data_IF_000027371578
#
_entry.id   IF_000027371578
#
_cell.length_a   1.000
_cell.length_b   1.000
_cell.length_c   1.000
_cell.angle_alpha   90.00
_cell.angle_beta   90.00
_cell.angle_gamma   90.00
#
_symmetry.space_group_name_H-M   'P 1'
#
loop_
_entity.id
_entity.type
_entity.pdbx_description
1 polymer ?
#
# COMPACT_ATOMS: atom_id res chain seq x y z
N UNK A 1 -13.83 1.54 -5.67
CA UNK A 1 -12.71 1.86 -4.34
C UNK A 1 -11.50 0.83 -3.90
N UNK A 2 -10.48 1.63 -4.91
CA UNK A 2 -9.65 1.28 -5.90
C UNK A 2 -8.51 0.90 -4.42
N UNK A 3 -8.38 0.34 -3.47
CA UNK A 3 -6.95 -0.27 -2.38
C UNK A 3 -6.26 -0.79 -3.46
N UNK A 4 -4.57 0.19 -4.07
CA UNK A 4 -3.85 -0.34 -4.73
C UNK A 4 -2.87 -1.08 -3.51
N UNK A 5 -3.19 -2.69 -3.91
CA UNK A 5 -2.43 -3.77 -3.49
C UNK A 5 -0.59 -3.11 -3.63
N UNK A 6 -0.49 -2.43 -2.12
CA UNK A 6 0.67 -2.49 -2.09
C UNK A 6 1.98 -3.87 -2.17
N UNK A 7 2.08 -4.28 -3.83
CA UNK A 7 3.55 -5.09 -3.78
C UNK A 7 4.34 -4.46 -3.74
N UNK A 8 5.48 -4.84 -2.83
CA UNK A 8 6.46 -4.40 -2.50
C UNK A 8 7.48 -4.64 -3.61
N UNK A 9 7.58 -3.94 -4.45
CA UNK A 9 8.28 -3.62 -6.04
C UNK A 9 8.49 -2.54 -5.89
N UNK A 10 9.39 -2.11 -4.73
CA UNK A 10 10.05 -0.65 -4.43
C UNK A 10 11.28 -0.74 -6.00
N UNK A 11 10.99 -0.32 -7.41
CA UNK A 11 11.84 -0.36 -8.13
C UNK A 11 11.36 1.29 -8.32
N UNK A 12 12.14 1.89 -7.32
CA UNK A 12 12.53 3.41 -7.41
C UNK A 12 13.91 3.16 -9.38
N UNK A 13 13.98 4.38 -9.89
CA UNK A 13 14.74 4.51 -10.61
C UNK A 13 15.98 3.47 -10.23
N UNK A 14 16.46 2.72 -9.64
CA UNK A 14 17.81 2.73 -9.65
C UNK A 14 18.64 2.19 -10.49
N UNK A 15 17.60 1.28 -11.97
CA UNK A 15 18.75 0.86 -13.02
C UNK A 15 18.71 1.92 -13.64
N UNK A 16 18.05 3.28 -13.72
CA UNK A 16 18.01 4.44 -14.44
C UNK A 16 19.18 5.66 -14.11
N UNK A 17 19.45 5.17 -12.64
CA UNK A 17 20.46 5.84 -12.09
C UNK A 17 22.37 5.43 -12.30
N UNK A 18 21.86 4.05 -12.15
CA UNK A 18 22.71 3.57 -12.85
C UNK A 18 23.69 3.58 -14.33
N UNK A 19 22.45 3.46 -15.19
CA UNK A 19 22.52 4.46 -16.60
C UNK A 19 23.44 5.96 -16.52
N UNK A 20 22.48 6.56 -15.63
CA UNK A 20 23.18 8.21 -15.71
C UNK A 20 24.92 8.31 -15.21
N UNK A 21 24.43 7.34 -13.76
CA UNK A 21 25.99 7.39 -13.49
C UNK A 21 27.33 6.39 -14.36
N UNK A 22 26.64 5.93 -15.11
CA UNK A 22 27.87 5.33 -16.83
C UNK A 22 27.93 6.58 -17.69
N UNK A 23 27.62 7.59 -17.38
CA UNK A 23 27.84 9.08 -18.24
C UNK A 23 26.41 8.67 -19.20
N UNK A 24 25.59 8.16 -19.48
CA UNK A 24 24.50 7.88 -20.12
C UNK A 24 23.61 9.04 -20.21
N UNK A 25 23.66 9.59 -21.18
CA UNK A 25 22.82 10.66 -20.96
C UNK A 25 20.98 10.50 -21.72
N UNK A 26 20.44 9.97 -20.11
CA UNK A 26 19.13 9.59 -20.21
C UNK A 26 18.24 11.45 -20.08
N UNK A 27 17.60 11.78 -21.13
CA UNK A 27 17.16 12.77 -20.94
C UNK A 27 15.10 12.44 -20.67
N UNK A 28 14.20 12.28 -19.64
CA UNK A 28 13.60 12.60 -19.84
C UNK A 28 12.42 13.10 -19.04
N UNK A 29 12.77 14.45 -19.67
CA UNK A 29 12.27 15.88 -19.58
C UNK A 29 11.56 16.07 -18.08
N UNK A 30 11.72 15.08 -16.91
CA UNK A 30 11.67 15.33 -15.44
C UNK A 30 12.80 15.60 -14.55
N UNK A 31 12.55 16.74 -14.20
CA UNK A 31 13.71 16.92 -12.94
C UNK A 31 14.02 15.74 -11.89
N UNK A 32 15.67 15.30 -12.31
CA UNK A 32 16.43 14.19 -11.34
C UNK A 32 15.35 13.74 -10.28
N UNK A 33 14.81 15.29 -9.58
CA UNK A 33 14.60 14.88 -8.29
C UNK A 33 13.31 14.70 -8.23
N UNK A 34 12.61 14.12 -9.00
CA UNK A 34 11.32 13.45 -8.59
C UNK A 34 11.12 12.30 -9.39
N UNK A 35 12.06 11.41 -9.31
CA UNK A 35 12.29 10.16 -10.21
C UNK A 35 11.65 9.34 -8.84
N UNK A 36 12.09 9.51 -7.40
CA UNK A 36 11.80 8.10 -6.22
C UNK A 36 10.31 8.50 -6.09
N UNK A 37 9.81 9.54 -6.24
CA UNK A 37 8.36 10.05 -5.50
C UNK A 37 7.30 8.61 -6.01
N UNK A 38 6.90 7.91 -4.64
CA UNK A 38 5.95 7.10 -4.88
C UNK A 38 4.22 8.22 -5.03
N UNK A 39 3.10 6.99 -5.05
CA UNK A 39 1.87 7.45 -5.85
C UNK A 39 1.53 8.40 -4.45
N UNK A 40 0.69 9.07 -4.87
CA UNK A 40 -0.30 9.86 -4.12
C UNK A 40 -1.10 9.43 -2.86
N UNK A 41 -1.45 7.72 -3.79
CA UNK A 41 -2.22 7.17 -2.93
C UNK A 41 -1.48 5.85 -1.97
N UNK A 42 -0.33 5.44 -2.86
CA UNK A 42 0.86 4.86 -1.42
C UNK A 42 0.92 5.76 -0.37
N UNK A 43 1.33 7.25 -1.19
CA UNK A 43 1.93 7.92 0.43
C UNK A 43 0.84 7.97 1.12
N UNK A 44 -0.68 8.47 0.60
CA UNK A 44 -1.81 8.86 1.39
C UNK A 44 -1.44 7.53 2.47
N UNK A 45 -1.74 6.07 1.43
CA UNK A 45 -1.71 4.73 2.69
C UNK A 45 -0.72 4.28 3.78
N UNK A 46 0.75 4.78 3.38
CA UNK A 46 1.35 4.92 4.28
C UNK A 46 1.09 6.14 5.50
N UNK A 47 0.71 7.09 5.38
CA UNK A 47 0.37 8.67 6.43
C UNK A 47 -0.63 7.46 7.10
N UNK A 48 -1.78 6.54 6.31
CA UNK A 48 -2.66 5.73 7.28
C UNK A 48 -1.93 4.98 8.60
N UNK A 49 -1.12 4.23 7.65
CA UNK A 49 -0.19 3.14 8.26
C UNK A 49 0.86 3.89 9.56
N UNK A 50 1.07 4.60 9.47
CA UNK A 50 1.85 5.41 10.34
C UNK A 50 1.00 6.13 11.56
N UNK A 51 -0.40 6.81 11.18
CA UNK A 51 -1.23 7.29 11.96
C UNK A 51 -1.83 5.95 12.65
N UNK A 52 -1.82 4.77 12.37
CA UNK A 52 -2.63 3.64 13.11
C UNK A 52 -1.08 3.01 14.48
N UNK A 53 -0.41 3.23 13.60
CA UNK A 53 1.09 2.57 14.46
C UNK A 53 1.09 3.54 15.98
N UNK A 54 0.91 5.26 15.52
CA UNK A 54 1.14 6.10 16.31
C UNK A 54 0.21 5.67 17.20
N UNK A 55 -1.47 5.87 17.00
CA UNK A 55 -2.87 6.23 17.56
C UNK A 55 -2.67 4.62 18.53
N UNK A 56 -2.03 3.70 18.37
CA UNK A 56 -2.47 2.44 19.26
C UNK A 56 -1.27 2.11 19.49
N UNK A 57 -0.21 2.73 19.89
CA UNK A 57 1.18 2.44 20.13
C UNK A 57 0.94 1.50 21.44
N UNK A 58 -0.10 1.98 22.60
CA UNK A 58 0.13 1.00 23.98
C UNK A 58 -0.18 -0.40 23.58
N UNK A 59 -1.20 -0.49 22.70
CA UNK A 59 -2.18 -1.51 22.72
C UNK A 59 -1.74 -2.76 21.65
N UNK A 60 -0.47 -2.01 21.28
CA UNK A 60 0.17 -2.74 20.04
C UNK A 60 1.46 -3.51 21.40
N UNK A 61 2.17 -2.43 22.32
CA UNK A 61 3.12 -2.61 23.51
C UNK A 61 2.19 -4.07 24.10
N UNK A 62 0.80 -3.68 24.62
CA UNK A 62 -0.17 -5.12 25.62
C UNK A 62 -0.18 -5.67 24.89
N UNK A 63 -0.22 -6.13 23.87
CA UNK A 63 -0.31 -7.04 22.90
C UNK A 63 0.89 -7.86 22.78
N UNK A 64 1.86 -7.08 22.61
CA UNK A 64 3.60 -7.63 22.61
C UNK A 64 4.18 -8.29 23.67
N UNK A 65 3.72 -7.25 24.97
CA UNK A 65 4.00 -7.96 26.27
C UNK A 65 3.24 -8.84 26.59
N UNK A 66 2.43 -9.16 26.69
CA UNK A 66 1.00 -10.40 27.46
C UNK A 66 0.48 -11.12 26.94
N UNK A 67 0.10 -11.13 25.32
CA UNK A 67 -1.17 -11.96 24.96
C UNK A 67 -0.36 -12.46 23.58
N UNK A 68 0.85 -12.69 23.32
CA UNK A 68 1.13 -13.12 21.66
C UNK A 68 0.96 -14.46 21.70
N UNK A 69 0.74 -14.83 22.91
CA UNK A 69 0.45 -16.50 22.97
C UNK A 69 -1.35 -17.11 22.96
N UNK A 70 -1.91 -15.90 22.94
CA UNK A 70 -3.37 -15.86 23.47
C UNK A 70 -4.37 -15.85 22.09
N UNK A 71 -3.51 -14.35 21.42
CA UNK A 71 -4.28 -14.12 20.44
C UNK A 71 -3.01 -13.51 19.05
N UNK A 72 -3.81 -13.27 17.91
CA UNK A 72 -2.43 -12.43 16.61
C UNK A 72 -3.28 -11.21 17.22
N UNK A 73 -1.98 -10.25 16.62
CA UNK A 73 -1.95 -9.25 16.28
C UNK A 73 -3.15 -8.48 15.57
N UNK A 74 -3.38 -9.68 14.89
CA UNK A 74 -4.83 -8.51 13.92
C UNK A 74 -6.17 -8.92 14.90
N UNK A 75 -6.25 -9.88 15.70
CA UNK A 75 -7.52 -10.44 16.20
C UNK A 75 -7.15 -8.78 17.20
N UNK A 76 -6.08 -8.72 17.91
CA UNK A 76 -6.07 -7.67 19.53
C UNK A 76 -6.04 -6.38 18.78
N UNK A 77 -5.74 -6.06 17.59
CA UNK A 77 -5.26 -4.94 17.49
C UNK A 77 -6.75 -4.19 16.22
N UNK A 78 -6.80 -4.95 15.45
CA UNK A 78 -7.42 -4.63 14.79
C UNK A 78 -9.38 -5.34 14.70
N UNK A 79 -9.75 -5.94 15.52
CA UNK A 79 -11.11 -6.34 15.68
C UNK A 79 -11.32 -5.84 16.91
N UNK A 80 -10.41 -6.29 18.17
CA UNK A 80 -10.91 -5.02 18.99
C UNK A 80 -10.67 -4.14 20.21
N UNK A 81 -9.64 -3.10 18.74
CA UNK A 81 -9.11 -1.89 19.08
C UNK A 81 -9.58 -0.94 18.20
N UNK A 82 -9.55 -1.31 16.78
CA UNK A 82 -9.83 -0.26 15.38
C UNK A 82 -10.89 -0.11 14.92
N UNK A 83 -11.37 -1.76 14.84
CA UNK A 83 -12.93 -1.60 13.83
C UNK A 83 -14.02 -2.06 14.54
N UNK A 84 -15.03 -1.02 14.13
CA UNK A 84 -16.47 -1.24 14.35
C UNK A 84 -16.98 -2.74 13.91
N UNK A 85 -17.73 -3.52 14.85
CA UNK A 85 -18.01 -4.87 14.82
C UNK A 85 -18.70 -4.91 13.57
N UNK A 86 -19.52 -3.82 12.93
CA UNK A 86 -19.76 -4.13 11.85
C UNK A 86 -18.86 -4.42 10.42
N UNK A 87 -17.53 -3.38 10.52
CA UNK A 87 -16.55 -3.36 9.75
C UNK A 87 -15.81 -4.79 9.76
N UNK A 88 -15.44 -5.23 10.56
CA UNK A 88 -14.79 -6.63 10.64
C UNK A 88 -14.42 -7.85 10.02
N UNK A 89 -15.63 -7.64 9.13
CA UNK A 89 -16.16 -8.26 7.73
C UNK A 89 -14.82 -7.97 6.92
N UNK A 90 -14.42 -7.14 7.10
CA UNK A 90 -13.36 -6.59 5.92
C UNK A 90 -12.09 -7.36 5.96
N UNK A 91 -11.72 -7.60 7.21
CA UNK A 91 -10.56 -8.63 7.35
C UNK A 91 -10.39 -10.24 6.51
N UNK A 92 -12.05 -10.55 6.04
CA UNK A 92 -11.95 -11.32 5.36
C UNK A 92 -12.54 -11.69 3.60
N UNK A 93 -12.24 -10.29 3.50
CA UNK A 93 -12.63 -9.77 2.13
C UNK A 93 -11.58 -10.52 1.12
N UNK A 94 -11.82 -11.41 0.39
CA UNK A 94 -10.76 -12.07 -0.95
C UNK A 94 -10.84 -10.99 -1.92
N UNK A 95 -9.87 -10.32 -2.54
CA UNK A 95 -9.73 -9.58 -3.99
C UNK A 95 -10.18 -10.48 -4.95
N UNK A 96 -11.15 -10.23 -5.83
CA UNK A 96 -11.09 -10.52 -7.16
C UNK A 96 -9.94 -10.86 -7.66
N UNK A 97 -9.15 -12.04 -8.71
CA UNK A 97 -8.04 -11.64 -9.71
C UNK A 97 -8.50 -10.81 -10.71
N UNK A 98 -6.83 -10.59 -10.55
CA UNK A 98 -6.88 -9.18 -11.06
C UNK A 98 -6.56 -9.04 -12.78
N UNK A 99 -7.84 -9.87 -13.33
CA UNK A 99 -7.87 -10.34 -14.70
C UNK A 99 -9.55 -10.77 -15.37
N UNK A 100 -10.00 -9.99 -15.37
CA UNK A 100 -11.29 -9.61 -16.30
C UNK A 100 -11.05 -8.51 -17.00
N UNK A 101 -10.55 -8.56 -18.19
CA UNK A 101 -10.58 -7.04 -18.95
C UNK A 101 -12.45 -7.18 -19.42
N UNK A 102 -13.09 -6.35 -19.59
CA UNK A 102 -14.25 -6.15 -20.07
C UNK A 102 -13.90 -5.41 -21.10
N UNK A 103 -13.53 -5.83 -22.02
CA UNK A 103 -13.29 -4.79 -23.41
C UNK A 103 -14.55 -4.89 -23.97
N UNK A 104 -15.43 -3.95 -23.75
CA UNK A 104 -16.42 -3.39 -24.83
C UNK A 104 -15.75 -2.44 -25.77
N UNK A 105 -14.99 -2.72 -26.43
CA UNK A 105 -14.77 -1.56 -27.11
C UNK A 105 -16.11 -1.30 -27.68
N UNK A 106 -16.95 -0.23 -27.07
CA UNK A 106 -18.20 0.51 -28.61
C UNK A 106 -17.78 1.32 -29.43
N UNK A 107 -17.20 1.19 -30.61
CA UNK A 107 -16.63 1.46 -31.82
C UNK A 107 -18.26 2.80 -31.94
N UNK A 108 -18.49 3.49 -31.77
CA UNK A 108 -19.47 4.78 -32.48
C UNK A 108 -18.90 5.88 -33.03
N UNK A 109 -18.83 5.66 -34.31
CA UNK A 109 -18.47 6.08 -36.11
C UNK A 109 -19.58 7.49 -35.78
N UNK A 110 -19.49 8.82 -35.88
CA UNK A 110 -19.62 9.53 -36.67
C UNK A 110 -18.62 11.01 -36.45
#
# INVERSE_FOLDING_TARGET
RQIARCHRNGVGFKALHGLVDKGVKVDLGIPYELWDKPPVEVTQMKTQCENLLENYEDTISDWYFKHQDDKTLIAHLCEDAVLAQDDRKCLQETLPPADSEDDNDDDDDD
#
